data_IF_970105738797
#
_entry.id   IF_970105738797
#
_cell.length_a   1.000
_cell.length_b   1.000
_cell.length_c   1.000
_cell.angle_alpha   90.00
_cell.angle_beta   90.00
_cell.angle_gamma   90.00
#
_symmetry.space_group_name_H-M   'P 1'
#
loop_
_entity.id
_entity.type
_entity.pdbx_description
1 polymer ?
#
# COMPACT_ATOMS: atom_id res chain seq x y z
N UNK A 1 1.58 -21.09 15.71
CA UNK A 1 1.46 -21.61 14.08
C UNK A 1 2.73 -21.20 13.93
N UNK A 2 3.10 -22.03 12.82
CA UNK A 2 4.47 -21.57 11.98
C UNK A 2 3.75 -20.96 10.76
N UNK A 3 4.67 -19.89 9.95
CA UNK A 3 4.18 -18.97 8.58
C UNK A 3 5.38 -19.34 8.04
N UNK A 4 5.06 -19.89 6.76
CA UNK A 4 5.68 -20.36 5.17
C UNK A 4 5.27 -19.25 4.20
N UNK A 5 6.65 -19.46 3.78
CA UNK A 5 7.07 -18.59 2.21
C UNK A 5 5.61 -18.84 1.63
N UNK A 6 4.88 -17.62 1.11
CA UNK A 6 3.42 -17.25 0.43
C UNK A 6 2.51 -16.99 1.45
N UNK A 7 2.48 -17.40 2.79
CA UNK A 7 1.13 -16.93 3.85
C UNK A 7 0.83 -15.42 3.78
N UNK A 8 -0.49 -15.22 3.35
CA UNK A 8 -1.04 -13.82 3.73
C UNK A 8 -1.01 -13.29 5.32
N UNK A 9 -0.33 -12.25 5.58
CA UNK A 9 -0.56 -11.85 6.94
C UNK A 9 -1.11 -10.74 7.25
N UNK A 10 -2.04 -10.45 7.99
CA UNK A 10 -2.40 -9.14 8.45
C UNK A 10 -1.84 -8.57 9.27
N UNK A 11 -1.69 -7.17 9.29
CA UNK A 11 -1.02 -5.73 10.55
C UNK A 11 -2.20 -5.12 10.96
N UNK A 12 -2.53 -6.02 12.63
CA UNK A 12 -3.64 -5.11 12.81
C UNK A 12 -3.31 -3.54 13.08
N UNK A 13 -4.33 -2.73 13.24
CA UNK A 13 -4.59 -1.69 14.32
C UNK A 13 -3.44 -0.49 12.88
N UNK A 14 -3.05 -0.47 11.90
CA UNK A 14 -3.01 -0.39 11.04
C UNK A 14 -3.57 1.18 10.55
N UNK A 15 -4.63 1.22 11.13
CA UNK A 15 -5.60 2.57 9.88
C UNK A 15 -5.28 3.86 10.42
N UNK A 16 -4.76 4.60 11.53
CA UNK A 16 -4.37 5.33 11.76
C UNK A 16 -2.60 5.57 11.90
N UNK A 17 -2.27 6.47 11.04
CA UNK A 17 -0.88 6.88 11.26
C UNK A 17 0.11 5.95 10.67
N UNK A 18 -0.36 5.07 9.72
CA UNK A 18 0.09 4.19 8.83
C UNK A 18 0.48 4.67 7.40
N UNK A 19 -0.25 4.51 6.68
CA UNK A 19 -0.50 5.38 4.94
C UNK A 19 0.45 6.70 5.30
N UNK A 20 -0.10 7.43 5.96
CA UNK A 20 0.19 8.95 6.08
C UNK A 20 1.33 8.99 6.46
N UNK A 21 1.94 8.41 7.03
CA UNK A 21 3.29 7.86 7.09
C UNK A 21 4.32 7.24 6.13
N UNK A 22 3.96 6.92 5.56
CA UNK A 22 4.26 5.87 4.37
C UNK A 22 5.09 6.90 3.46
N UNK A 23 6.35 6.35 2.47
CA UNK A 23 7.01 6.99 1.42
C UNK A 23 7.93 6.05 0.40
N UNK A 24 8.20 6.72 -0.27
CA UNK A 24 9.09 5.83 -1.15
C UNK A 24 10.30 5.32 -1.28
N UNK A 25 11.02 5.38 0.29
CA UNK A 25 12.27 4.62 0.24
C UNK A 25 12.99 3.28 -0.48
N UNK A 26 14.06 3.20 -0.57
CA UNK A 26 14.41 2.03 -1.70
C UNK A 26 13.60 2.25 -2.90
N UNK A 27 12.92 3.27 -3.37
CA UNK A 27 12.21 2.77 -4.45
C UNK A 27 11.23 2.18 -4.77
N UNK A 28 10.49 2.24 -3.65
CA UNK A 28 8.84 0.84 -3.33
C UNK A 28 8.00 1.98 -3.17
N UNK A 29 6.88 1.41 -4.56
CA UNK A 29 5.85 2.10 -4.74
C UNK A 29 5.00 2.03 -3.40
N UNK A 30 4.03 3.35 -3.33
CA UNK A 30 3.04 3.17 -1.96
C UNK A 30 2.16 2.07 -2.61
N UNK A 31 1.67 1.54 -1.47
CA UNK A 31 0.65 0.45 -1.98
C UNK A 31 -0.84 0.82 -1.79
N UNK A 32 -1.66 0.03 -2.63
CA UNK A 32 -3.24 0.51 -3.02
C UNK A 32 -3.75 0.52 -1.18
N UNK A 33 -4.83 1.41 -1.10
CA UNK A 33 -6.14 1.70 -0.34
C UNK A 33 -7.00 1.09 -0.69
N UNK A 34 -7.89 0.06 0.11
CA UNK A 34 -8.95 -0.61 -0.52
C UNK A 34 -9.94 -0.24 0.69
N UNK A 35 -11.34 0.34 0.40
CA UNK A 35 -12.55 0.74 1.63
C UNK A 35 -13.33 -0.67 1.48
N UNK A 36 -13.83 -1.36 2.80
CA UNK A 36 -15.26 -2.34 2.57
C UNK A 36 -15.78 -1.65 2.72
N UNK A 37 -17.15 -1.69 1.93
CA UNK A 37 -18.38 -1.15 2.33
C UNK A 37 -19.27 -1.89 2.10
N UNK A 38 -20.81 -2.16 2.77
CA UNK A 38 -21.62 -3.25 2.19
C UNK A 38 -21.48 -4.34 1.36
N UNK A 39 -20.48 -5.06 2.11
CA UNK A 39 -19.88 -6.01 1.15
C UNK A 39 -19.19 -5.59 -0.15
N UNK A 40 -19.46 -4.48 -0.15
CA UNK A 40 -18.75 -4.23 -1.88
C UNK A 40 -17.19 -3.64 -1.90
N UNK A 41 -16.60 -4.29 -2.64
CA UNK A 41 -15.22 -3.50 -2.40
C UNK A 41 -14.78 -2.13 -2.99
N UNK A 42 -13.82 -1.24 -2.61
CA UNK A 42 -13.41 -0.27 -3.69
C UNK A 42 -12.19 0.02 -3.42
N UNK A 43 -11.61 0.18 -4.44
CA UNK A 43 -10.35 1.01 -4.34
C UNK A 43 -10.21 2.28 -4.43
N UNK A 44 -9.71 3.14 -2.99
CA UNK A 44 -9.55 4.41 -2.94
C UNK A 44 -8.47 5.13 -3.18
N UNK A 45 -7.58 4.26 -3.21
CA UNK A 45 -6.06 4.66 -3.69
C UNK A 45 -5.25 3.56 -4.78
N UNK A 46 -5.08 3.91 -5.73
CA UNK A 46 -4.33 3.27 -6.56
C UNK A 46 -2.89 3.10 -5.92
N UNK A 47 -2.68 1.94 -6.02
CA UNK A 47 -1.03 1.24 -6.22
C UNK A 47 -0.23 2.44 -6.95
N UNK A 48 0.54 2.83 -6.46
CA UNK A 48 1.75 3.77 -7.34
C UNK A 48 2.52 2.76 -7.86
N UNK A 49 2.91 3.44 -9.37
CA UNK A 49 3.70 2.85 -10.41
C UNK A 49 5.79 3.57 -9.87
N UNK A 50 6.48 2.36 -11.09
CA UNK A 50 7.65 3.23 -10.72
C UNK A 50 8.03 4.42 -11.51
N UNK A 51 7.23 4.72 -12.14
CA UNK A 51 6.77 5.92 -12.77
C UNK A 51 5.70 6.74 -12.11
N UNK A 52 5.39 7.26 -11.60
CA UNK A 52 5.08 7.88 -10.73
C UNK A 52 5.57 8.27 -9.73
N UNK A 53 6.56 7.52 -9.08
CA UNK A 53 7.82 7.82 -7.96
C UNK A 53 8.50 9.07 -8.37
N UNK A 54 9.05 8.63 -10.01
CA UNK A 54 10.02 9.65 -10.77
C UNK A 54 9.23 10.81 -11.59
N UNK A 55 7.99 10.90 -11.16
CA UNK A 55 7.05 11.95 -12.30
C UNK A 55 7.55 14.06 -12.46
N UNK A 56 8.53 13.75 -10.96
CA UNK A 56 8.63 15.11 -10.54
C UNK A 56 10.63 15.25 -10.99
N UNK A 57 10.98 14.23 -11.63
CA UNK A 57 12.63 14.28 -11.58
C UNK A 57 12.99 14.56 -13.21
N UNK A 58 13.21 15.58 -13.52
CA UNK A 58 13.80 15.59 -14.97
C UNK A 58 14.88 15.05 -15.04
N UNK A 59 14.79 13.62 -16.03
CA UNK A 59 16.25 13.10 -16.17
C UNK A 59 16.56 13.17 -17.41
#
# INVERSE_FOLDING_TARGET
QKVNEGDLIAIMDAGAYGYSMSNNFNTRPRAAEILLEQGSVKLIRKRETINDIFTLCDV
#
